data_IF_022772546902
#
_entry.id   IF_022772546902
#
_cell.length_a   1.000
_cell.length_b   1.000
_cell.length_c   1.000
_cell.angle_alpha   90.00
_cell.angle_beta   90.00
_cell.angle_gamma   90.00
#
_symmetry.space_group_name_H-M   'P 1'
#
loop_
_entity.id
_entity.type
_entity.pdbx_description
1 polymer ?
#
# COMPACT_ATOMS: atom_id res chain seq x y z
N UNK A 1 -0.56 -5.58 -10.44
CA UNK A 1 -0.74 -4.45 -9.87
C UNK A 1 -1.68 -5.12 -8.09
N UNK A 2 -1.31 -4.69 -7.04
CA UNK A 2 -2.11 -4.33 -5.86
C UNK A 2 -2.41 -3.11 -5.36
N UNK A 3 -3.45 -2.92 -4.71
CA UNK A 3 -4.04 -2.08 -3.68
C UNK A 3 -4.62 -2.45 -2.09
N UNK A 4 -3.76 -2.29 -1.72
CA UNK A 4 -4.32 -3.13 -0.49
C UNK A 4 -4.63 -1.37 0.64
N UNK A 5 -5.75 -1.76 1.21
CA UNK A 5 -6.07 -0.66 2.33
C UNK A 5 -6.33 -0.80 3.95
N UNK A 6 -6.34 -0.49 4.57
CA UNK A 6 -6.85 -1.02 6.11
C UNK A 6 -6.28 -2.13 6.73
N UNK A 7 -4.81 -2.55 5.81
CA UNK A 7 -4.81 -4.54 6.59
C UNK A 7 -3.65 -4.46 7.11
N UNK A 8 -3.44 -5.95 6.71
CA UNK A 8 -1.95 -6.41 7.10
C UNK A 8 -1.08 -7.22 6.19
N UNK A 9 -0.53 -8.09 6.86
CA UNK A 9 0.29 -8.96 5.75
C UNK A 9 0.82 -9.75 6.50
N UNK A 10 1.75 -10.70 6.09
CA UNK A 10 2.85 -11.77 6.71
C UNK A 10 4.05 -11.12 6.36
N UNK A 11 4.84 -10.58 6.48
CA UNK A 11 6.16 -9.82 6.50
C UNK A 11 7.28 -11.04 5.50
N UNK A 12 6.74 -12.11 5.65
CA UNK A 12 8.13 -13.07 5.44
C UNK A 12 7.67 -13.40 3.73
N UNK A 13 5.91 -12.95 3.36
CA UNK A 13 6.12 -13.42 2.13
C UNK A 13 6.71 -11.73 0.99
N UNK A 14 7.18 -11.41 1.83
CA UNK A 14 7.76 -9.73 1.12
C UNK A 14 8.34 -10.18 -0.21
N UNK A 15 9.51 -11.13 -0.01
CA UNK A 15 10.09 -12.18 -1.07
C UNK A 15 9.20 -12.74 -2.39
N UNK A 16 8.07 -13.42 -1.89
CA UNK A 16 7.90 -13.82 -2.94
C UNK A 16 6.68 -12.92 -3.90
N UNK A 17 6.56 -11.35 -3.45
CA UNK A 17 5.49 -10.43 -4.31
C UNK A 17 5.99 -8.88 -4.00
N UNK A 18 7.45 -8.96 -4.22
CA UNK A 18 8.41 -8.13 -4.33
C UNK A 18 8.20 -7.65 -5.85
N UNK A 19 7.82 -8.29 -7.18
CA UNK A 19 7.93 -7.93 -8.37
C UNK A 19 6.46 -7.40 -8.73
N UNK A 20 5.93 -7.27 -7.46
CA UNK A 20 4.12 -6.49 -7.86
C UNK A 20 4.16 -5.47 -7.59
N UNK A 21 3.99 -4.31 -8.55
CA UNK A 21 3.96 -3.00 -7.84
C UNK A 21 2.63 -3.22 -7.02
N UNK A 22 3.04 -2.59 -5.80
CA UNK A 22 2.07 -2.30 -4.59
C UNK A 22 1.93 -0.96 -4.07
N UNK A 23 0.44 -0.54 -4.20
CA UNK A 23 0.15 0.68 -3.72
C UNK A 23 -0.92 0.49 -2.34
N UNK A 24 -0.21 0.63 -0.94
CA UNK A 24 -0.84 0.63 -0.24
C UNK A 24 -1.27 1.69 0.51
N UNK A 25 -2.46 1.89 1.40
CA UNK A 25 -3.05 2.75 1.94
C UNK A 25 -3.33 2.52 3.44
N UNK A 26 -3.28 3.54 4.52
CA UNK A 26 -3.87 3.48 5.68
C UNK A 26 -3.56 4.86 6.39
N UNK A 27 -4.32 4.79 7.45
CA UNK A 27 -4.97 6.10 8.21
C UNK A 27 -4.31 5.00 9.55
N UNK A 28 -3.33 6.73 10.14
CA UNK A 28 -2.82 6.41 11.57
C UNK A 28 -3.46 5.97 12.40
N UNK A 29 -4.87 7.31 12.50
CA UNK A 29 -5.84 6.72 13.61
C UNK A 29 -6.41 5.48 13.71
N UNK A 30 -6.42 4.73 12.88
CA UNK A 30 -7.02 3.17 12.46
C UNK A 30 -7.08 2.41 14.06
N UNK A 31 -8.31 2.75 14.57
CA UNK A 31 -8.82 1.50 15.64
C UNK A 31 -9.21 0.49 15.68
N UNK A 32 -9.28 -0.30 14.64
CA UNK A 32 -9.69 -1.53 14.22
C UNK A 32 -8.92 -2.22 13.65
N UNK A 33 -7.83 -1.98 12.76
CA UNK A 33 -6.36 -2.30 12.20
C UNK A 33 -5.23 -1.63 12.42
N UNK A 34 -4.39 -1.91 13.37
CA UNK A 34 -3.62 -0.80 13.48
C UNK A 34 -2.59 -0.71 12.06
N UNK A 35 -2.22 0.33 11.82
CA UNK A 35 -1.25 0.85 11.01
C UNK A 35 0.23 0.00 10.73
N UNK A 36 0.48 -0.04 12.11
CA UNK A 36 1.59 -0.76 12.27
C UNK A 36 1.79 -2.14 11.54
N UNK A 37 0.75 -3.04 11.08
CA UNK A 37 0.35 -3.83 10.15
C UNK A 37 1.22 -3.64 8.49
N UNK A 38 0.33 -2.43 8.25
CA UNK A 38 0.55 -1.34 6.69
C UNK A 38 2.32 -1.16 7.16
N UNK A 39 2.66 -1.04 7.91
CA UNK A 39 4.07 -0.50 8.17
C UNK A 39 5.25 -1.60 8.06
N UNK A 40 4.94 -2.88 8.76
CA UNK A 40 5.98 -3.84 8.52
C UNK A 40 6.01 -4.62 7.38
N UNK A 41 5.15 -4.70 6.43
CA UNK A 41 4.74 -5.01 5.38
C UNK A 41 5.56 -4.23 4.37
N UNK A 42 5.30 -2.79 4.51
CA UNK A 42 6.31 -2.02 3.28
C UNK A 42 7.58 -1.90 3.82
N UNK A 43 7.85 -1.90 5.14
CA UNK A 43 9.03 -2.05 5.62
C UNK A 43 9.85 -3.59 5.38
N UNK A 44 9.46 -4.76 5.04
CA UNK A 44 9.65 -6.39 4.62
C UNK A 44 9.83 -5.88 2.81
N UNK A 45 8.80 -5.22 2.35
CA UNK A 45 9.02 -5.01 0.62
C UNK A 45 10.39 -4.12 0.43
N UNK A 46 10.69 -2.80 0.84
CA UNK A 46 11.94 -2.17 0.63
C UNK A 46 12.93 -2.45 0.89
N UNK A 47 12.88 -3.23 2.16
CA UNK A 47 13.95 -4.45 2.53
C UNK A 47 14.52 -5.62 0.97
N UNK A 48 13.28 -6.04 0.05
CA UNK A 48 13.79 -6.87 -0.77
C UNK A 48 13.36 -5.87 -1.97
N UNK A 49 13.48 -4.77 -1.64
CA UNK A 49 13.93 -3.86 -2.77
C UNK A 49 12.68 -3.98 -3.88
N UNK A 50 11.24 -4.28 -3.21
CA UNK A 50 10.13 -4.30 -3.78
C UNK A 50 9.31 -3.26 -4.36
N UNK A 51 8.42 -3.33 -5.46
CA UNK A 51 8.24 -2.28 -5.90
C UNK A 51 6.42 -1.87 -4.91
N UNK A 52 6.74 -0.87 -4.15
CA UNK A 52 6.15 -0.23 -3.36
C UNK A 52 5.24 1.20 -3.00
N UNK A 53 4.55 1.80 -2.89
CA UNK A 53 4.40 2.99 -2.88
C UNK A 53 3.07 2.96 -1.47
N UNK A 54 3.29 3.61 -0.79
CA UNK A 54 2.68 3.75 0.47
C UNK A 54 2.04 5.34 0.53
N UNK A 55 0.72 5.38 1.02
CA UNK A 55 0.24 6.55 1.52
C UNK A 55 -0.56 6.11 3.01
N UNK A 56 0.18 7.03 3.83
CA UNK A 56 -0.14 7.18 5.48
C UNK A 56 -1.07 8.64 5.48
N UNK A 57 -2.05 8.14 6.01
CA UNK A 57 -3.10 9.34 6.49
C UNK A 57 -2.72 9.58 8.32
N UNK A 58 -2.38 10.85 8.18
CA UNK A 58 -2.10 11.35 9.45
C UNK A 58 -3.49 11.51 10.45
N UNK A 59 -3.04 11.94 11.68
CA UNK A 59 -4.71 11.83 12.53
C UNK A 59 -5.44 13.54 11.96
N UNK A 60 -4.23 14.68 11.52
CA UNK A 60 -5.03 15.50 10.78
C UNK A 60 -6.44 15.70 9.30
N UNK A 61 -6.18 14.92 8.62
CA UNK A 61 -6.55 14.17 7.80
C UNK A 61 -8.13 13.67 8.26
N UNK A 62 -7.95 13.47 9.36
CA UNK A 62 -9.43 12.72 9.96
C UNK A 62 -9.42 11.58 9.38
N UNK A 63 -8.79 10.84 8.72
CA UNK A 63 -9.09 9.57 8.09
C UNK A 63 -8.56 8.32 8.66
N UNK A 64 -9.07 7.32 9.17
CA UNK A 64 -9.15 6.12 10.46
C UNK A 64 -9.24 4.74 9.74
N UNK A 65 -10.19 4.01 9.92
CA UNK A 65 -10.09 2.65 9.21
C UNK A 65 -10.88 2.82 7.86
N UNK A 66 -11.54 4.00 7.93
CA UNK A 66 -12.25 4.42 6.11
C UNK A 66 -11.12 4.69 4.95
N UNK A 67 -9.69 4.45 5.45
CA UNK A 67 -8.92 5.07 4.18
C UNK A 67 -9.36 4.24 2.94
N UNK A 68 -10.15 3.57 2.08
CA UNK A 68 -10.81 3.05 1.39
C UNK A 68 -11.70 4.65 0.63
N UNK A 69 -12.30 5.40 1.37
CA UNK A 69 -13.04 6.57 0.98
C UNK A 69 -12.24 7.50 0.29
N UNK A 70 -11.13 8.33 0.49
CA UNK A 70 -9.73 8.85 0.00
C UNK A 70 -9.11 8.29 -0.80
N UNK A 71 -8.30 6.73 -1.15
CA UNK A 71 -8.00 6.04 -1.21
C UNK A 71 -8.83 5.84 -3.14
N UNK A 72 -10.25 5.09 -3.05
CA UNK A 72 -11.06 5.60 -4.02
C UNK A 72 -11.90 6.40 -4.96
N UNK A 73 -11.59 7.45 -4.27
CA UNK A 73 -12.05 8.64 -4.38
C UNK A 73 -10.79 9.60 -5.13
N UNK A 74 -9.63 8.98 -5.12
CA UNK A 74 -8.43 9.70 -6.12
C UNK A 74 -8.60 8.74 -7.24
N UNK A 75 -8.13 9.66 -8.66
CA UNK A 75 -8.32 9.04 -9.50
C UNK A 75 -6.94 8.66 -10.17
N UNK A 76 -5.94 9.26 -9.59
CA UNK A 76 -4.40 8.44 -9.44
C UNK A 76 -4.20 7.56 -9.45
N UNK A 77 -4.80 6.76 -8.31
CA UNK A 77 -4.80 5.50 -7.65
C UNK A 77 -5.29 4.42 -9.29
N UNK A 78 -6.37 4.73 -9.60
CA UNK A 78 -6.61 3.86 -10.85
C UNK A 78 -5.92 4.42 -11.98
N UNK A 79 -5.61 5.34 -12.16
CA UNK A 79 -4.36 5.85 -13.81
C UNK A 79 -2.77 4.73 -13.28
N UNK A 80 -2.91 4.86 -12.00
CA UNK A 80 -1.55 4.22 -11.48
C UNK A 80 -1.64 2.61 -11.72
N UNK A 81 -2.72 1.68 -11.13
CA UNK A 81 -3.51 0.79 -11.76
C UNK A 81 -3.03 0.46 -12.80
N UNK A 82 -3.83 1.02 -14.04
CA UNK A 82 -3.82 0.89 -15.78
C UNK A 82 -2.42 0.85 -15.83
N UNK A 83 -2.16 2.12 -15.59
CA UNK A 83 -0.54 1.92 -15.97
C UNK A 83 0.35 0.17 -15.94
N UNK A 84 -0.16 -0.37 -15.04
CA UNK A 84 0.85 -1.56 -14.58
C UNK A 84 0.47 -3.26 -15.42
N UNK A 85 1.32 -3.53 -16.06
CA UNK A 85 1.49 -4.54 -16.57
C UNK A 85 2.20 -5.93 -16.46
N UNK A 86 1.66 -7.15 -16.14
CA UNK A 86 2.44 -8.59 -15.87
C UNK A 86 3.40 -8.50 -16.20
N UNK A 87 4.97 -8.38 -15.71
CA UNK A 87 6.39 -9.03 -16.51
C UNK A 87 6.91 -7.48 -17.39
N UNK A 88 6.14 -5.96 -16.79
CA UNK A 88 6.38 -4.59 -17.30
C UNK A 88 7.66 -5.04 -15.34
N UNK A 89 8.88 -4.26 -15.67
CA UNK A 89 10.04 -3.77 -14.57
C UNK A 89 9.32 -2.13 -14.71
N UNK A 90 9.02 -1.52 -13.46
CA UNK A 90 9.41 -0.19 -13.23
C UNK A 90 10.78 0.41 -13.59
N UNK A 91 10.58 1.17 -14.47
CA UNK A 91 12.34 1.98 -15.21
C UNK A 91 12.31 2.43 -13.66
N UNK A 92 13.62 2.16 -13.04
CA UNK A 92 14.13 3.26 -12.14
C UNK A 92 14.84 4.54 -12.53
#
# INVERSE_FOLDING_TARGET
>A
AAVPVCGGGDPRTAKAIKDIPIWTHHGVADAVVSVELTRRMVAALEKEKGNIKYTEYDEASGVKHDAWTPCYSNPDVFEWIYEQRKGQKEKK
#
